data_IF_225543462036
#
_entry.id   IF_225543462036
#
_cell.length_a   1.000
_cell.length_b   1.000
_cell.length_c   1.000
_cell.angle_alpha   90.00
_cell.angle_beta   90.00
_cell.angle_gamma   90.00
#
_symmetry.space_group_name_H-M   'P 1'
#
loop_
_entity.id
_entity.type
_entity.pdbx_description
1 polymer ?
#
# COMPACT_ATOMS: atom_id res chain seq x y z
N UNK A 1 -23.85 15.09 -27.05
CA UNK A 1 -23.54 14.48 -25.27
C UNK A 1 -22.77 13.74 -26.11
N UNK A 2 -21.38 13.67 -25.42
CA UNK A 2 -20.26 13.12 -25.29
C UNK A 2 -20.01 12.00 -23.61
N UNK A 3 -20.80 11.46 -23.14
CA UNK A 3 -20.46 11.26 -21.84
C UNK A 3 -19.06 11.13 -21.70
N UNK A 4 -18.00 11.03 -20.46
CA UNK A 4 -16.72 10.52 -20.60
C UNK A 4 -16.85 9.12 -19.49
N UNK A 5 -16.21 7.59 -20.37
CA UNK A 5 -16.09 6.94 -19.45
C UNK A 5 -15.39 6.97 -18.64
N UNK A 6 -16.08 6.65 -17.61
CA UNK A 6 -16.11 6.63 -15.99
C UNK A 6 -15.57 5.10 -15.88
N UNK A 7 -14.01 4.90 -15.95
CA UNK A 7 -13.63 3.60 -15.52
C UNK A 7 -13.29 3.67 -14.03
N UNK A 8 -13.00 2.15 -13.28
CA UNK A 8 -12.62 2.58 -11.94
C UNK A 8 -11.43 1.55 -11.55
N UNK A 9 -10.40 1.67 -10.76
CA UNK A 9 -9.37 0.65 -10.58
C UNK A 9 -9.22 0.90 -8.98
N UNK A 10 -8.75 -0.30 -8.61
CA UNK A 10 -8.74 -0.55 -7.45
C UNK A 10 -7.07 -1.06 -7.40
N UNK A 11 -6.46 -0.61 -6.49
CA UNK A 11 -5.14 -1.29 -6.35
C UNK A 11 -4.71 -2.29 -5.23
N UNK A 12 -4.11 -2.91 -5.86
CA UNK A 12 -3.27 -4.50 -4.44
C UNK A 12 -1.93 -4.22 -4.51
N UNK A 13 -1.13 -3.96 -3.45
CA UNK A 13 0.38 -4.46 -3.48
C UNK A 13 0.28 -5.58 -2.82
N UNK A 14 0.58 -6.46 -3.34
CA UNK A 14 1.46 -7.74 -3.38
C UNK A 14 2.87 -7.61 -2.49
N UNK A 15 2.93 -9.00 -1.65
CA UNK A 15 4.16 -9.03 -0.82
C UNK A 15 3.95 -9.58 0.09
N UNK A 16 5.48 -9.80 0.72
CA UNK A 16 5.58 -10.59 2.41
C UNK A 16 4.71 -10.02 3.62
N UNK A 17 3.95 -10.35 4.41
CA UNK A 17 3.20 -9.59 5.30
C UNK A 17 3.96 -9.81 6.56
N UNK A 18 4.19 -9.26 7.38
CA UNK A 18 4.97 -9.22 8.52
C UNK A 18 4.37 -10.14 9.37
N UNK A 19 4.86 -11.44 10.12
CA UNK A 19 5.28 -12.39 10.71
C UNK A 19 4.44 -12.06 12.27
N UNK A 20 4.61 -10.75 12.78
CA UNK A 20 3.95 -10.08 14.63
C UNK A 20 2.74 -9.62 13.70
N UNK A 21 2.79 -8.82 12.67
CA UNK A 21 1.96 -7.78 12.02
C UNK A 21 0.84 -7.87 10.91
N UNK A 22 0.05 -9.05 10.54
CA UNK A 22 -0.42 -9.09 9.16
C UNK A 22 -0.59 -7.93 8.19
N UNK A 23 -0.93 -6.80 9.10
CA UNK A 23 -1.61 -5.77 8.28
C UNK A 23 -0.25 -4.85 7.56
N UNK A 24 1.04 -5.58 8.15
CA UNK A 24 2.34 -4.93 7.75
C UNK A 24 3.17 -5.26 6.87
N UNK A 25 3.87 -5.14 6.04
CA UNK A 25 4.69 -5.57 5.27
C UNK A 25 6.00 -5.76 5.61
N UNK A 26 6.44 -7.28 5.40
CA UNK A 26 7.78 -7.51 6.08
C UNK A 26 9.07 -6.60 6.00
N UNK A 27 9.58 -5.81 6.94
CA UNK A 27 11.42 -5.80 6.89
C UNK A 27 12.16 -7.09 6.71
N UNK A 28 12.39 -6.66 5.44
CA UNK A 28 13.70 -7.58 4.90
C UNK A 28 15.03 -6.90 4.72
N UNK A 29 15.17 -5.82 5.75
CA UNK A 29 16.33 -5.19 6.51
C UNK A 29 16.78 -5.86 7.52
N UNK A 30 17.61 -5.02 8.29
CA UNK A 30 18.43 -5.33 9.74
C UNK A 30 17.59 -4.98 10.60
N UNK A 31 16.67 -3.73 10.74
CA UNK A 31 16.17 -3.25 11.59
C UNK A 31 14.93 -4.32 12.38
N UNK A 32 14.68 -4.30 13.57
CA UNK A 32 13.76 -5.27 14.37
C UNK A 32 12.87 -4.47 14.95
N UNK A 33 11.74 -5.04 15.01
CA UNK A 33 10.39 -4.39 15.67
C UNK A 33 9.22 -3.69 14.73
N UNK A 34 9.90 -3.51 13.39
CA UNK A 34 9.09 -2.52 12.50
C UNK A 34 8.58 -3.72 11.60
N UNK A 35 7.62 -2.89 10.95
CA UNK A 35 6.84 -3.31 9.55
C UNK A 35 6.60 -1.79 8.72
N UNK A 36 6.25 -2.16 7.13
CA UNK A 36 6.42 -0.99 6.49
C UNK A 36 4.69 -1.15 6.38
N UNK A 37 3.80 -0.03 6.15
CA UNK A 37 2.23 0.13 5.93
C UNK A 37 2.98 1.04 4.79
N UNK A 38 1.49 0.75 3.99
CA UNK A 38 1.00 1.21 2.77
C UNK A 38 -0.09 2.37 3.37
N UNK A 39 -0.11 3.47 2.36
CA UNK A 39 -1.40 4.42 2.76
C UNK A 39 -2.22 4.93 1.53
N UNK A 40 -2.97 4.73 1.51
CA UNK A 40 -3.77 5.39 0.26
C UNK A 40 -4.08 6.69 1.02
N UNK A 41 -2.94 7.67 -0.12
CA UNK A 41 -3.23 9.40 0.16
C UNK A 41 -4.17 10.14 -0.11
N UNK A 42 -5.00 9.75 -0.98
CA UNK A 42 -6.58 9.86 -2.02
C UNK A 42 -7.63 9.29 -1.18
N UNK A 43 -7.74 8.60 -0.86
CA UNK A 43 -8.78 8.38 0.29
C UNK A 43 -8.60 9.05 1.74
N UNK A 44 -7.83 9.85 1.76
CA UNK A 44 -7.94 10.71 3.16
C UNK A 44 -6.65 10.51 4.15
N UNK A 45 -5.73 9.48 3.58
CA UNK A 45 -4.64 8.99 4.40
C UNK A 45 -5.02 7.71 5.05
N UNK A 46 -5.79 6.92 4.55
CA UNK A 46 -5.92 5.64 4.82
C UNK A 46 -5.11 4.53 4.97
N UNK A 47 -5.04 3.82 6.15
CA UNK A 47 -3.87 2.55 6.24
C UNK A 47 -4.45 1.59 5.10
N UNK A 48 -3.50 0.74 4.46
CA UNK A 48 -3.65 -0.02 3.51
C UNK A 48 -3.54 -1.70 4.19
N UNK A 49 -3.63 -2.53 4.64
CA UNK A 49 -3.84 -3.47 4.85
C UNK A 49 -2.71 -4.36 4.11
N UNK A 50 -1.74 -4.76 4.41
CA UNK A 50 -1.05 -5.70 3.14
C UNK A 50 -1.36 -6.77 2.59
N UNK A 51 -1.56 -7.04 1.59
CA UNK A 51 -2.40 -7.82 0.25
C UNK A 51 -3.37 -7.63 0.02
N UNK A 52 -4.18 -6.48 0.82
CA UNK A 52 -5.38 -6.01 0.39
C UNK A 52 -5.79 -5.60 -0.27
N UNK A 53 -6.79 -5.05 -1.52
CA UNK A 53 -7.02 -3.82 -2.60
C UNK A 53 -7.14 -2.86 -1.03
N UNK A 54 -7.20 -1.72 -2.33
CA UNK A 54 -7.27 -0.04 -1.66
C UNK A 54 -8.72 -0.04 -2.41
N UNK A 55 -9.13 1.16 -1.98
CA UNK A 55 -10.57 1.39 -2.18
C UNK A 55 -10.43 1.70 -4.15
N UNK A 56 -11.77 1.49 -4.35
CA UNK A 56 -11.90 2.12 -6.18
C UNK A 56 -11.53 3.46 -5.86
N UNK A 57 -10.99 3.76 -7.31
CA UNK A 57 -10.41 5.27 -7.52
C UNK A 57 -11.34 5.51 -8.67
N UNK A 58 -11.78 6.45 -8.74
CA UNK A 58 -12.44 6.72 -10.18
C UNK A 58 -11.13 7.34 -11.22
N UNK A 59 -11.21 6.41 -12.51
CA UNK A 59 -10.20 7.29 -14.04
C UNK A 59 -10.96 7.98 -14.69
N UNK A 60 -10.18 9.05 -15.04
CA UNK A 60 -10.66 10.08 -16.01
C UNK A 60 -10.16 9.63 -17.19
N UNK A 61 -10.67 10.49 -18.60
CA UNK A 61 -10.17 9.78 -19.71
C UNK A 61 -8.67 10.90 -19.72
N UNK A 62 -7.43 10.51 -20.37
CA UNK A 62 -6.12 10.86 -20.19
C UNK A 62 -5.69 10.26 -19.23
N UNK A 63 -4.15 10.95 -18.53
CA UNK A 63 -3.40 10.40 -17.63
C UNK A 63 -3.90 11.13 -16.26
N UNK A 64 -4.00 9.72 -15.30
CA UNK A 64 -4.41 9.73 -14.27
C UNK A 64 -2.99 9.18 -13.12
N UNK A 65 -3.43 9.64 -12.00
CA UNK A 65 -2.03 9.99 -10.56
C UNK A 65 -2.58 9.56 -10.07
N UNK A 66 -2.38 8.12 -9.31
CA UNK A 66 -2.37 7.67 -8.05
C UNK A 66 -1.16 7.80 -7.16
N UNK A 67 -1.93 8.50 -5.79
CA UNK A 67 -1.22 8.88 -4.61
C UNK A 67 -1.24 7.75 -3.64
N UNK A 68 -0.25 6.93 -3.35
CA UNK A 68 0.36 6.01 -1.96
C UNK A 68 0.86 6.85 -1.82
N UNK A 69 1.48 6.48 0.10
CA UNK A 69 2.34 6.69 0.79
C UNK A 69 2.76 5.44 1.79
N UNK A 70 4.24 5.38 2.23
CA UNK A 70 4.31 4.68 3.09
C UNK A 70 4.91 5.11 4.02
N UNK A 71 4.83 4.47 5.39
CA UNK A 71 5.42 4.92 6.85
C UNK A 71 5.72 3.45 7.45
N UNK A 72 6.99 3.72 8.16
CA UNK A 72 7.22 2.87 9.01
C UNK A 72 6.37 2.67 10.41
N UNK A 73 6.22 1.07 10.80
CA UNK A 73 5.15 1.09 12.13
C UNK A 73 5.55 0.11 12.66
N UNK A 74 5.75 0.19 14.20
CA UNK A 74 6.19 -1.02 15.33
C UNK A 74 4.97 -1.75 14.54
N UNK A 75 6.14 -3.24 14.78
CA UNK A 75 4.69 -4.48 14.54
C UNK A 75 4.73 -5.11 15.61
N UNK A 76 4.97 -4.82 17.22
CA UNK A 76 4.67 -5.80 17.98
C UNK A 76 6.13 -5.60 19.20
N UNK A 77 7.31 -6.25 18.33
CA UNK A 77 8.39 -6.43 19.04
C UNK A 77 9.32 -5.34 19.47
N UNK A 78 10.40 -5.26 20.30
CA UNK A 78 11.26 -4.11 20.47
C UNK A 78 11.70 -4.08 19.09
N UNK A 79 12.03 -2.51 18.94
CA UNK A 79 12.21 -1.52 18.00
C UNK A 79 14.23 -1.61 18.35
N UNK A 80 14.52 -2.21 17.21
CA UNK A 80 16.34 -2.30 17.25
C UNK A 80 16.32 -1.76 15.75
N UNK A 81 17.86 -0.93 15.74
CA UNK A 81 18.13 0.22 15.09
C UNK A 81 18.67 -1.01 13.87
N UNK A 82 18.82 -0.68 12.71
CA UNK A 82 19.31 -0.99 11.61
C UNK A 82 18.57 -0.44 10.10
N UNK A 83 18.85 -1.10 8.80
CA UNK A 83 17.91 -0.70 7.70
C UNK A 83 16.24 -1.34 7.95
N UNK A 84 15.53 -0.57 6.66
CA UNK A 84 14.54 -1.54 6.47
C UNK A 84 14.43 -1.11 4.90
N UNK A 85 14.00 -2.36 4.47
CA UNK A 85 13.44 -2.98 3.01
C UNK A 85 12.79 -3.61 2.90
N UNK A 86 11.62 -3.55 2.01
CA UNK A 86 10.69 -4.24 1.62
C UNK A 86 10.18 -4.22 -0.23
N UNK A 87 9.75 -5.36 -0.98
CA UNK A 87 9.26 -5.30 -1.97
C UNK A 87 7.93 -5.79 -2.13
N UNK A 88 7.34 -4.50 -3.15
CA UNK A 88 6.10 -5.43 -3.37
C UNK A 88 5.85 -4.92 -4.61
N UNK A 89 4.88 -6.33 -4.87
CA UNK A 89 4.30 -6.05 -6.65
C UNK A 89 2.65 -4.86 -6.63
N UNK A 90 2.68 -4.04 -7.20
CA UNK A 90 1.78 -3.22 -7.91
C UNK A 90 0.41 -3.96 -8.72
N UNK A 91 -0.45 -4.44 -8.67
CA UNK A 91 -1.15 -4.63 -9.24
C UNK A 91 -2.51 -3.49 -9.70
N UNK A 92 -2.63 -3.40 -10.68
CA UNK A 92 -3.94 -2.73 -10.74
C UNK A 92 -5.61 -3.90 -11.64
N UNK A 93 -6.60 -3.68 -10.90
CA UNK A 93 -7.74 -3.95 -11.15
C UNK A 93 -8.63 -3.16 -12.24
N UNK A 94 -8.85 -2.95 -13.38
CA UNK A 94 -9.76 -2.52 -13.69
C UNK A 94 -11.46 -2.82 -13.55
N UNK A 95 -12.39 -2.04 -13.33
CA UNK A 95 -13.57 -2.01 -13.54
C UNK A 95 -14.55 -1.26 -14.34
#
# INVERSE_FOLDING_TARGET
>A
MDYPSFSKVSVQFAGSADAKNADLYANTGTAQGVGIRLMDTMAGNLPLTANAASADHDLTSGDNMLKFGARLEKNGDAVATGTVAADVTYAMNYK
#
